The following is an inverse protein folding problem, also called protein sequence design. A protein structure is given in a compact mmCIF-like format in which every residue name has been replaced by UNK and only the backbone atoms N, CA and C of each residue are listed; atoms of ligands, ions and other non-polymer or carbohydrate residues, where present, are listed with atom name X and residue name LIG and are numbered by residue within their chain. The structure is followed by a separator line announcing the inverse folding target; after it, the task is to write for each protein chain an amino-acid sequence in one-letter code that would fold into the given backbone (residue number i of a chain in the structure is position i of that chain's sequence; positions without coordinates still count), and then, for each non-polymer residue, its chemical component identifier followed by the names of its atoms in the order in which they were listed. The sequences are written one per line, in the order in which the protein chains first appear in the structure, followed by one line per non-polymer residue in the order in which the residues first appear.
data_IF_688496342076
#
_entry.id   IF_688496342076
#
_cell.length_a   1.000
_cell.length_b   1.000
_cell.length_c   1.000
_cell.angle_alpha   90.00
_cell.angle_beta   90.00
_cell.angle_gamma   90.00
#
_symmetry.space_group_name_H-M   'P 1'
#
loop_
_entity.id
_entity.type
_entity.pdbx_description
1 polymer ?
#
# COMPACT_ATOMS: atom_id res chain seq x y z
N UNK A 1 -2.53 9.14 3.47
CA UNK A 1 -2.49 8.89 2.11
C UNK A 1 -2.28 10.32 1.45
N UNK A 2 -1.86 10.47 0.31
CA UNK A 2 -1.91 11.95 -0.57
C UNK A 2 -2.98 11.68 -1.77
N UNK A 3 -3.61 12.52 -2.51
CA UNK A 3 -4.79 12.18 -3.18
C UNK A 3 -3.68 12.75 -4.42
N UNK A 4 -4.10 11.44 -5.74
CA UNK A 4 -2.67 11.47 -6.73
C UNK A 4 -1.73 10.95 -6.10
N UNK A 5 -1.69 10.16 -5.23
CA UNK A 5 0.11 10.12 -4.92
C UNK A 5 0.83 11.27 -4.96
N UNK A 6 -0.01 12.48 -4.72
CA UNK A 6 1.30 13.49 -4.82
C UNK A 6 1.78 13.86 -3.63
N UNK A 7 3.50 13.35 -4.48
CA UNK A 7 4.19 13.07 -2.88
C UNK A 7 5.61 13.89 -3.28
N UNK A 8 6.20 14.62 -2.32
CA UNK A 8 7.48 15.05 -1.90
C UNK A 8 8.45 14.47 -1.37
N UNK A 9 9.64 13.91 -1.45
CA UNK A 9 10.54 13.31 -0.62
C UNK A 9 11.74 14.51 -0.38
N UNK A 10 11.63 14.63 1.15
CA UNK A 10 11.33 14.30 2.00
C UNK A 10 9.69 15.73 2.90
N UNK A 11 9.48 16.52 2.03
CA UNK A 11 8.69 17.67 2.79
C UNK A 11 7.58 17.19 3.25
N UNK A 12 7.02 16.06 1.95
CA UNK A 12 5.31 15.71 2.48
C UNK A 12 5.75 14.51 4.25
N UNK A 13 6.19 14.03 3.90
CA UNK A 13 6.80 13.37 5.46
C UNK A 13 7.02 14.29 6.51
N UNK A 14 7.70 15.32 6.48
CA UNK A 14 7.84 16.03 7.42
C UNK A 14 6.91 17.13 7.43
N UNK A 15 5.90 17.57 6.57
CA UNK A 15 4.60 18.34 6.69
C UNK A 15 3.30 17.28 7.65
N UNK A 16 3.51 16.20 7.23
CA UNK A 16 2.38 14.84 7.75
C UNK A 16 2.85 15.11 9.35
N UNK A 17 4.25 14.85 9.33
CA UNK A 17 4.55 14.62 10.90
C UNK A 17 4.12 15.88 11.55
N UNK A 18 4.54 16.74 11.57
CA UNK A 18 4.26 18.40 11.97
C UNK A 18 2.49 18.65 12.27
N UNK A 19 2.13 17.99 11.05
CA UNK A 19 0.81 17.49 11.47
C UNK A 19 -0.04 16.56 12.61
N UNK A 20 0.95 16.07 13.16
CA UNK A 20 0.50 15.27 14.25
C UNK A 20 0.08 14.10 13.51
N UNK A 21 0.27 13.40 12.07
CA UNK A 21 0.20 12.43 11.62
C UNK A 21 1.11 11.16 12.02
N UNK A 22 0.42 10.35 12.03
CA UNK A 22 1.50 8.99 12.64
C UNK A 22 2.08 7.83 11.64
N UNK A 23 1.08 8.22 10.68
CA UNK A 23 1.48 6.91 9.36
C UNK A 23 1.09 7.93 8.14
N UNK A 24 2.08 7.46 6.72
CA UNK A 24 1.27 7.73 5.19
C UNK A 24 1.23 6.08 5.09
N UNK A 25 0.33 6.36 3.72
CA UNK A 25 0.66 5.64 2.79
C UNK A 25 0.79 5.62 1.21
N UNK A 26 1.14 6.70 0.84
CA UNK A 26 1.47 7.36 -0.56
C UNK A 26 2.55 6.79 -1.19
N UNK A 27 3.38 6.26 -0.35
CA UNK A 27 4.52 5.48 -1.89
C UNK A 27 4.24 4.74 -2.38
N UNK A 28 3.95 4.69 -3.14
CA UNK A 28 3.50 3.83 -4.49
C UNK A 28 3.75 4.24 -5.91
N UNK A 29 3.47 3.19 -6.60
CA UNK A 29 3.42 3.71 -8.32
C UNK A 29 1.82 3.93 -8.56
N UNK A 30 2.07 4.97 -9.46
CA UNK A 30 0.34 5.56 -10.09
C UNK A 30 0.20 4.23 -11.42
N UNK A 31 1.60 3.99 -12.10
CA UNK A 31 1.30 3.27 -13.22
C UNK A 31 1.53 2.17 -13.42
N UNK A 32 1.73 1.38 -12.26
CA UNK A 32 2.10 0.00 -12.49
C UNK A 32 2.11 -0.11 -10.78
N UNK A 33 1.61 -1.71 -10.89
CA UNK A 33 1.69 -2.14 -9.45
C UNK A 33 3.33 -3.33 -9.02
N UNK A 34 3.22 -2.77 -7.91
CA UNK A 34 4.44 -3.03 -7.07
C UNK A 34 5.30 -2.71 -5.91
N UNK A 35 6.63 -2.80 -6.01
CA UNK A 35 7.00 -2.56 -4.19
C UNK A 35 7.76 -1.21 -4.81
N UNK A 36 7.44 0.06 -4.65
CA UNK A 36 8.13 0.96 -4.88
C UNK A 36 9.32 1.66 -4.26
N UNK A 37 9.41 1.21 -2.81
CA UNK A 37 10.26 1.02 -1.94
C UNK A 37 11.18 -0.28 -1.63
N UNK A 38 10.99 -1.40 -2.93
CA UNK A 38 11.30 -2.42 -2.99
C UNK A 38 11.30 -3.52 -1.63
N UNK A 39 10.08 -3.03 -0.98
CA UNK A 39 10.26 -3.47 0.31
C UNK A 39 8.03 -3.10 0.57
N UNK A 40 7.35 -3.87 1.26
CA UNK A 40 5.96 -3.91 1.49
C UNK A 40 5.69 -3.44 2.82
N UNK A 41 6.41 -3.92 3.66
CA UNK A 41 6.02 -3.80 5.16
C UNK A 41 6.58 -2.30 5.75
N UNK A 42 5.58 -1.65 7.02
CA UNK A 42 6.37 -0.75 7.52
C UNK A 42 7.75 0.14 7.62
N UNK A 43 7.84 1.08 7.68
CA UNK A 43 9.15 1.40 7.54
C UNK A 43 9.44 3.12 8.32
N UNK A 44 10.30 3.49 8.66
CA UNK A 44 10.51 5.15 9.44
C UNK A 44 11.49 5.14 8.34
N UNK A 45 10.92 6.58 7.36
CA UNK A 45 11.57 7.06 6.32
C UNK A 45 12.72 7.47 7.08
N UNK A 46 13.83 8.37 6.03
CA UNK A 46 15.11 8.53 6.93
C UNK A 46 15.70 10.00 5.87
N UNK A 47 15.73 10.87 6.52
CA UNK A 47 16.45 12.09 5.65
C UNK A 47 18.17 12.40 5.70
N UNK A 48 18.40 11.56 4.37
CA UNK A 48 19.84 11.39 4.46
C UNK A 48 20.42 12.83 4.41
N UNK A 49 19.84 14.23 3.99
CA UNK A 49 20.49 15.34 4.47
C UNK A 49 20.76 15.74 5.91
N UNK A 50 19.96 15.39 6.56
CA UNK A 50 19.79 15.82 8.42
C UNK A 50 20.23 14.45 9.19
N UNK A 51 20.60 13.55 8.37
CA UNK A 51 20.81 12.36 9.12
C UNK A 51 19.86 12.11 10.08
N UNK A 52 18.58 12.07 10.09
CA UNK A 52 17.76 11.51 11.30
C UNK A 52 16.49 10.34 10.59
N UNK A 53 16.29 9.86 11.46
CA UNK A 53 14.33 9.49 11.07
C UNK A 53 13.46 10.68 10.82
N UNK A 54 12.58 10.42 10.04
CA UNK A 54 11.49 11.28 10.45
C UNK A 54 10.30 10.71 11.31
N UNK A 55 9.31 11.17 12.13
CA UNK A 55 8.73 11.13 12.96
C UNK A 55 7.24 10.57 12.48
N UNK A 56 7.83 9.73 11.15
CA UNK A 56 6.22 9.31 10.76
C UNK A 56 6.70 7.89 10.31
N UNK A 57 5.21 6.82 9.97
CA UNK A 57 5.64 5.80 9.61
C UNK A 57 5.40 5.74 8.44
N UNK A 58 5.92 5.11 7.19
CA UNK A 58 5.80 4.81 5.69
C UNK A 58 4.93 3.58 5.23
N UNK A 59 3.53 3.08 5.13
CA UNK A 59 3.21 1.76 4.69
C UNK A 59 3.19 1.89 2.85
N UNK A 60 3.70 1.27 2.44
CA UNK A 60 4.13 1.65 1.03
C UNK A 60 3.17 0.89 0.85
N UNK A 61 2.10 1.41 -0.51
CA UNK A 61 1.23 1.10 -1.47
C UNK A 61 1.71 0.02 -2.89
N UNK A 62 0.80 -1.29 -2.46
CA UNK A 62 1.52 -2.13 -3.02
C UNK A 62 0.64 -2.25 -4.60
N UNK A 63 -0.45 -2.23 -4.13
CA UNK A 63 -1.54 -2.26 -5.68
C UNK A 63 -2.87 -0.84 -5.55
N UNK A 64 -2.98 -0.70 -6.38
CA UNK A 64 -4.35 0.08 -6.49
C UNK A 64 -5.24 -0.26 -7.43
N UNK A 65 -6.41 0.04 -7.53
CA UNK A 65 -7.55 -0.64 -8.60
C UNK A 65 -7.37 -0.28 -10.37
N UNK A 66 -7.31 1.26 -10.10
CA UNK A 66 -6.74 2.13 -11.12
C UNK A 66 -5.47 1.71 -12.05
N UNK A 67 -4.67 1.96 -11.29
CA UNK A 67 -3.06 1.23 -11.60
C UNK A 67 -3.53 0.09 -12.82
N UNK A 68 -4.50 -0.98 -12.31
CA UNK A 68 -4.33 -2.23 -13.14
C UNK A 68 -5.11 -2.32 -14.14
N UNK A 69 -6.62 -0.91 -13.84
CA UNK A 69 -7.84 -0.90 -15.06
C UNK A 69 -7.37 -0.16 -15.92
N UNK A 70 -6.52 0.81 -15.66
CA UNK A 70 -6.47 2.21 -16.93
C UNK A 70 -5.07 2.09 -17.27
N UNK A 71 -4.36 2.02 -16.46
CA UNK A 71 -2.38 2.04 -16.86
C UNK A 71 -2.30 0.90 -17.10
N UNK A 72 -1.97 -0.17 -16.34
CA UNK A 72 -1.61 -1.23 -17.41
C UNK A 72 -2.77 -2.36 -18.05
N UNK A 73 -4.12 -1.50 -17.80
CA UNK A 73 -5.15 -1.90 -18.99
C UNK A 73 -5.34 -3.57 -18.78
N UNK A 74 -5.22 -3.98 -17.99
CA UNK A 74 -5.65 -5.61 -17.18
C UNK A 74 -7.14 -5.80 -17.24
N UNK A 75 -7.61 -6.87 -18.25
CA UNK A 75 -8.69 -7.55 -18.08
C UNK A 75 -8.62 -7.75 -16.34
N UNK A 76 -10.30 -7.81 -15.56
CA UNK A 76 -10.82 -8.27 -14.50
C UNK A 76 -9.69 -9.68 -13.98
N UNK A 77 -9.74 -10.58 -14.52
CA UNK A 77 -9.31 -12.12 -14.39
C UNK A 77 -7.49 -11.64 -14.63
N UNK A 78 -7.15 -10.81 -15.24
CA UNK A 78 -5.42 -10.83 -15.06
C UNK A 78 -5.14 -9.70 -13.77
N UNK A 79 -5.81 -8.87 -13.45
CA UNK A 79 -5.94 -8.34 -11.85
C UNK A 79 -5.91 -9.12 -10.95
N UNK A 80 -6.60 -10.07 -10.72
CA UNK A 80 -6.49 -11.04 -9.42
C UNK A 80 -5.33 -12.01 -9.84
N UNK A 81 -4.94 -12.49 -10.58
CA UNK A 81 -3.58 -12.92 -10.69
C UNK A 81 -2.44 -12.48 -10.51
N UNK A 82 -2.56 -10.69 -11.08
CA UNK A 82 -1.56 -9.82 -10.67
C UNK A 82 -1.30 -9.64 -8.67
N UNK A 83 -2.63 -9.79 -8.21
CA UNK A 83 -2.90 -9.40 -7.15
C UNK A 83 -2.27 -10.38 -6.41
N UNK A 84 -2.44 -11.65 -6.59
CA UNK A 84 -2.35 -12.90 -6.26
C UNK A 84 -0.43 -13.00 -5.88
N UNK A 85 0.24 -12.97 -7.18
CA UNK A 85 1.39 -12.51 -7.26
C UNK A 85 1.81 -11.79 -6.07
N UNK A 86 1.62 -10.42 -6.19
CA UNK A 86 1.97 -9.46 -5.21
C UNK A 86 1.34 -9.73 -3.50
N UNK A 87 0.74 -10.24 -3.24
CA UNK A 87 0.36 -10.60 -2.09
C UNK A 87 1.26 -11.90 -1.73
N UNK A 88 1.53 -12.51 -2.14
CA UNK A 88 2.74 -14.12 -2.50
C UNK A 88 3.87 -13.26 -2.09
N UNK A 89 4.34 -12.48 -2.82
CA UNK A 89 5.78 -11.76 -3.05
C UNK A 89 5.70 -10.69 -1.36
N UNK A 90 4.73 -10.32 -0.42
CA UNK A 90 4.37 -9.70 0.20
C UNK A 90 5.04 -10.54 1.59
N UNK A 91 4.08 -11.37 1.65
CA UNK A 91 4.20 -12.87 2.41
C UNK A 91 5.15 -12.81 2.58
N UNK A 92 6.01 -14.06 1.51
CA UNK A 92 7.80 -14.14 1.65
C UNK A 92 8.55 -13.66 2.25
N UNK A 93 8.54 -11.86 1.84
CA UNK A 93 9.16 -11.44 2.94
C UNK A 93 8.55 -10.19 3.82
N UNK A 94 7.39 -11.20 4.62
CA UNK A 94 7.41 -10.88 6.02
C UNK A 94 6.67 -9.67 5.99
N UNK A 95 6.05 -8.92 4.57
CA UNK A 95 5.54 -7.47 4.75
C UNK A 95 3.79 -7.59 4.82
N UNK A 96 3.08 -6.39 4.39
CA UNK A 96 1.85 -5.89 4.82
C UNK A 96 1.53 -5.71 3.03
N UNK A 97 0.25 -6.58 2.30
CA UNK A 97 0.09 -5.76 1.20
C UNK A 97 -1.40 -4.90 1.34
N UNK A 98 -0.81 -3.34 0.90
CA UNK A 98 -1.11 -2.23 0.88
C UNK A 98 -2.40 -1.99 -0.26
N UNK A 99 -3.31 -2.23 -0.61
CA UNK A 99 -4.26 -2.64 -1.43
C UNK A 99 -4.59 -0.94 -1.37
N UNK A 100 -5.19 0.04 -2.68
CA UNK A 100 -6.06 0.97 -2.49
C UNK A 100 -6.99 0.51 -3.58
N UNK A 101 -8.66 0.65 -3.25
CA UNK A 101 -9.58 0.62 -3.95
C UNK A 101 -10.43 1.61 -3.91
N UNK A 102 -11.05 2.21 -5.42
CA UNK A 102 -11.98 3.34 -5.45
C UNK A 102 -13.66 2.52 -5.73
N UNK A 103 -14.41 3.27 -5.40
CA UNK A 103 -15.92 2.78 -5.00
C UNK A 103 -16.54 3.06 -6.70
N UNK A 104 -15.50 3.97 -7.70
CA UNK A 104 -15.69 4.36 -9.05
C UNK A 104 -15.63 2.84 -9.87
N UNK A 105 -14.81 2.01 -9.38
CA UNK A 105 -15.01 0.52 -10.21
C UNK A 105 -16.08 -0.19 -9.78
N UNK A 106 -16.86 0.28 -9.24
CA UNK A 106 -18.39 -0.89 -8.85
C UNK A 106 -19.16 0.01 -10.25
N UNK A 107 -18.82 0.96 -10.87
CA UNK A 107 -19.74 0.34 -12.67
C UNK A 107 -19.32 0.25 -13.49
N UNK A 108 -19.73 -1.42 -13.00
CA UNK A 108 -19.54 -2.54 -14.29
C UNK A 108 -19.51 -2.66 -15.90
N UNK A 109 -19.87 -0.88 -16.87
CA UNK A 109 -20.36 -0.50 -17.67
C UNK A 109 -18.68 0.22 -18.19
N UNK A 110 -18.53 0.89 -17.36
CA UNK A 110 -17.01 1.43 -17.17
C UNK A 110 -15.79 0.28 -17.10
N UNK A 111 -16.16 -0.39 -16.15
CA UNK A 111 -15.34 -1.07 -15.49
C UNK A 111 -15.75 -3.27 -15.20
N UNK A 112 -16.10 -3.61 -16.15
CA UNK A 112 -16.46 -4.58 -16.08
C UNK A 112 -15.37 -6.11 -15.37
N UNK A 113 -16.48 -6.55 -14.76
CA UNK A 113 -15.74 -7.85 -13.53
C UNK A 113 -15.07 -7.08 -12.53
N UNK A 114 -14.54 -6.22 -12.30
CA UNK A 114 -13.33 -5.14 -11.49
C UNK A 114 -14.12 -5.11 -10.00
N UNK A 115 -15.03 -5.29 -9.55
CA UNK A 115 -15.65 -4.96 -8.69
C UNK A 115 -15.88 -6.48 -7.92
N UNK A 116 -16.00 -7.70 -8.52
CA UNK A 116 -16.07 -8.94 -8.40
C UNK A 116 -15.00 -9.55 -8.30
N UNK A 117 -13.74 -9.16 -9.48
CA UNK A 117 -12.22 -9.27 -8.59
C UNK A 117 -11.87 -8.83 -7.30
N UNK A 118 -12.36 -7.64 -6.74
CA UNK A 118 -12.35 -7.12 -5.61
C UNK A 118 -12.42 -8.34 -4.50
N UNK A 119 -13.89 -8.24 -4.31
CA UNK A 119 -14.43 -9.50 -3.75
C UNK A 119 -14.09 -10.93 -3.85
N UNK A 120 -13.57 -11.79 -4.79
CA UNK A 120 -13.03 -12.75 -5.21
C UNK A 120 -11.36 -12.56 -4.66
N UNK A 121 -10.98 -12.00 -4.44
CA UNK A 121 -10.12 -11.35 -3.75
C UNK A 121 -9.49 -11.21 -2.57
N UNK A 122 -10.20 -10.69 -1.97
CA UNK A 122 -10.65 -10.30 -0.40
C UNK A 122 -10.77 -11.73 0.18
N UNK A 123 -11.94 -12.25 -0.15
CA UNK A 123 -12.59 -13.93 -0.05
C UNK A 123 -11.17 -15.06 0.16
N UNK A 124 -10.52 -15.06 -1.18
CA UNK A 124 -9.32 -16.24 -1.50
C UNK A 124 -8.41 -15.87 -0.64
N UNK A 125 -8.14 -14.74 -0.30
CA UNK A 125 -6.23 -14.45 0.50
C UNK A 125 -7.14 -14.39 2.30
N UNK A 126 -8.51 -14.27 2.87
CA UNK A 126 -9.13 -14.64 3.96
C UNK A 126 -8.33 -15.57 4.72
N UNK A 127 -8.13 -16.94 4.02
CA UNK A 127 -7.10 -17.93 4.72
C UNK A 127 -5.81 -18.14 4.48
N UNK A 128 -5.51 -17.27 3.68
CA UNK A 128 -3.86 -16.41 4.24
C UNK A 128 -3.20 -15.50 4.54
N UNK A 129 -3.98 -14.45 4.62
CA UNK A 129 -3.63 -13.46 5.44
C UNK A 129 -4.78 -12.78 6.05
N UNK A 130 -3.63 -11.95 7.27
CA UNK A 130 -4.88 -11.33 8.41
C UNK A 130 -5.24 -10.04 8.02
N UNK A 131 -6.67 -9.72 7.60
CA UNK A 131 -6.57 -8.26 7.45
C UNK A 131 -6.91 -7.25 8.94
N UNK A 132 -5.78 -6.33 8.87
CA UNK A 132 -5.90 -5.38 10.17
C UNK A 132 -5.69 -3.63 9.46
N UNK A 133 -5.99 -3.09 10.05
CA UNK A 133 -6.07 -1.32 10.30
C UNK A 133 -4.64 -1.30 9.89
N UNK A 134 -4.23 0.04 9.27
CA UNK A 134 -3.17 0.73 8.96
C UNK A 134 -2.70 1.07 10.21
N UNK A 135 -3.67 1.68 11.37
CA UNK A 135 -3.11 2.32 12.67
C UNK A 135 -2.82 0.84 13.68
N UNK A 136 -3.22 -0.56 13.21
CA UNK A 136 -2.50 -1.42 13.95
C UNK A 136 -1.59 -2.47 13.43
N UNK A 137 -1.24 -2.20 12.01
CA UNK A 137 0.24 -2.41 11.40
C UNK A 137 1.79 -1.52 11.97
N UNK A 138 1.31 -0.31 12.27
CA UNK A 138 2.10 0.85 12.59
C UNK A 138 2.13 0.69 14.48
N UNK A 139 1.15 0.03 15.09
CA UNK A 139 1.42 -0.05 16.36
C UNK A 139 2.45 -1.36 16.70
N UNK A 140 1.97 -2.19 15.81
CA UNK A 140 2.80 -3.60 16.20
C UNK A 140 4.55 -3.64 15.47
N UNK A 141 4.65 -2.68 14.36
CA UNK A 141 5.86 -1.94 14.01
C UNK A 141 6.89 -1.09 15.35
N UNK A 142 5.62 -0.34 15.99
CA UNK A 142 6.73 0.40 17.06
C UNK A 142 6.88 -0.29 17.74
N UNK A 143 5.95 -1.28 18.13
CA UNK A 143 6.26 -2.05 19.79
C UNK A 143 7.96 -3.31 19.37
N UNK A 144 7.78 -3.39 17.77
CA UNK A 144 9.04 -4.42 17.29
C UNK A 144 10.26 -3.58 17.63
N UNK A 145 10.39 -2.15 17.23
CA UNK A 145 11.41 -1.64 17.56
C UNK A 145 11.75 -1.33 18.69
N UNK A 146 11.01 -1.06 19.66
CA UNK A 146 11.66 -1.04 20.93
C UNK A 146 11.95 -2.41 21.68
N UNK A 147 11.99 -3.61 21.48
CA UNK A 147 11.87 -4.38 21.94
C UNK A 147 13.40 -5.35 21.40
N UNK A 148 13.75 -3.92 20.16
CA UNK A 148 15.08 -5.17 19.51
C UNK A 148 15.89 -3.88 19.62
N UNK A 149 16.11 -2.76 20.31
CA UNK A 149 16.97 -1.78 20.62
C UNK A 149 17.34 -1.54 22.26
#
# INVERSE_FOLDING_TARGET
RQHYLRFSVPDTWYIQGQCGLRYDTSVGFADRAGFRCGWSGCLRPFDVEKRMELPIIELPLVAMDITLAVYEKLPAEKAIERFARLLDASETRGGAFVLLWHNTLHDHRAFPGYWDTMEYFLFASAGTAEFVTAARLCEEFELRMVTTG
#
